data_IF_827711092587
#
_entry.id   IF_827711092587
#
_cell.length_a   1.000
_cell.length_b   1.000
_cell.length_c   1.000
_cell.angle_alpha   90.00
_cell.angle_beta   90.00
_cell.angle_gamma   90.00
#
_symmetry.space_group_name_H-M   'P 1'
#
loop_
_entity.id
_entity.type
_entity.pdbx_description
1 polymer ?
#
# COMPACT_ATOMS: atom_id res chain seq x y z
N UNK A 1 -24.33 9.93 -10.03
CA UNK A 1 -23.56 11.22 -9.60
C UNK A 1 -23.42 12.41 -8.68
N UNK A 2 -24.62 11.46 -7.67
CA UNK A 2 -24.63 12.46 -6.32
C UNK A 2 -23.57 11.57 -5.18
N UNK A 3 -23.57 10.71 -5.28
CA UNK A 3 -22.65 9.65 -3.92
C UNK A 3 -21.00 10.11 -3.93
N UNK A 4 -20.81 10.93 -5.60
CA UNK A 4 -19.60 11.42 -5.17
C UNK A 4 -19.23 12.90 -4.83
N UNK A 5 -20.32 13.80 -5.38
CA UNK A 5 -20.28 15.23 -4.05
C UNK A 5 -20.54 15.11 -2.42
N UNK A 6 -21.56 14.24 -2.05
CA UNK A 6 -21.86 13.81 -1.03
C UNK A 6 -20.62 13.32 -0.29
N UNK A 7 -19.99 12.67 -1.15
CA UNK A 7 -18.50 11.68 -0.53
C UNK A 7 -17.74 12.83 0.00
N UNK A 8 -16.96 13.64 -1.24
CA UNK A 8 -16.45 14.95 -0.64
C UNK A 8 -16.68 15.83 0.19
N UNK A 9 -18.14 16.07 0.12
CA UNK A 9 -18.34 16.99 1.25
C UNK A 9 -18.25 16.78 2.94
N UNK A 10 -18.17 15.08 3.19
CA UNK A 10 -18.40 14.36 3.87
C UNK A 10 -17.07 14.36 4.76
N UNK A 11 -16.05 13.96 3.56
CA UNK A 11 -14.40 14.08 3.92
C UNK A 11 -14.12 15.27 4.33
N UNK A 12 -15.21 16.51 3.64
CA UNK A 12 -14.68 17.89 4.27
C UNK A 12 -14.88 18.00 5.92
N UNK A 13 -16.40 17.81 6.16
CA UNK A 13 -16.85 18.00 7.12
C UNK A 13 -15.73 17.37 8.49
N UNK A 14 -15.16 16.30 8.26
CA UNK A 14 -14.65 15.19 8.68
C UNK A 14 -13.26 15.87 8.84
N UNK A 15 -12.77 16.72 7.96
CA UNK A 15 -11.34 17.06 8.24
C UNK A 15 -11.13 18.18 9.19
N UNK A 16 -12.50 19.12 8.64
CA UNK A 16 -12.59 19.83 9.79
C UNK A 16 -12.80 19.63 11.40
N UNK A 17 -13.81 18.72 11.73
CA UNK A 17 -13.53 18.03 12.69
C UNK A 17 -12.47 17.42 13.53
N UNK A 18 -11.74 16.67 12.99
CA UNK A 18 -10.74 16.08 13.29
C UNK A 18 -9.66 17.36 13.68
N UNK A 19 -9.50 18.21 13.37
CA UNK A 19 -8.51 19.04 13.35
C UNK A 19 -8.99 19.91 14.68
N UNK A 20 -10.07 20.42 14.84
CA UNK A 20 -10.62 21.17 15.93
C UNK A 20 -11.09 20.05 17.12
N UNK A 21 -11.02 18.93 17.17
CA UNK A 21 -10.51 17.86 18.19
C UNK A 21 -8.73 17.68 18.51
N UNK A 22 -7.55 18.39 17.42
CA UNK A 22 -6.38 17.61 17.78
C UNK A 22 -6.41 16.48 17.33
N UNK A 23 -6.89 15.55 16.14
CA UNK A 23 -7.06 14.06 16.19
C UNK A 23 -5.94 14.36 14.64
N UNK A 24 -6.04 15.29 14.48
CA UNK A 24 -5.12 15.36 12.97
C UNK A 24 -3.82 15.03 12.85
N UNK A 25 -3.25 13.87 13.24
CA UNK A 25 -2.01 13.11 13.90
C UNK A 25 -2.22 11.81 13.34
N UNK A 26 -1.09 11.27 12.23
CA UNK A 26 -1.26 10.20 11.25
C UNK A 26 -0.77 9.09 12.54
N UNK A 27 -1.45 7.71 12.70
CA UNK A 27 -1.62 7.39 14.08
C UNK A 27 -0.33 6.48 13.27
N UNK A 28 0.05 6.00 11.97
CA UNK A 28 1.23 5.05 12.09
C UNK A 28 2.43 5.75 12.11
N UNK A 29 2.79 7.32 11.34
CA UNK A 29 4.30 7.98 11.38
C UNK A 29 4.24 8.97 12.56
N UNK A 30 3.06 9.17 13.68
CA UNK A 30 3.09 10.78 14.09
C UNK A 30 2.90 12.07 13.27
N UNK A 31 2.99 12.17 12.24
CA UNK A 31 3.04 13.75 11.41
C UNK A 31 1.83 14.16 10.85
N UNK A 32 1.64 15.16 11.22
CA UNK A 32 -0.14 16.02 11.36
C UNK A 32 -0.23 15.87 9.72
N UNK A 33 -1.70 15.74 9.73
CA UNK A 33 -2.25 15.68 8.51
C UNK A 33 -2.91 17.26 7.83
N UNK A 34 -2.08 17.97 6.84
CA UNK A 34 -2.17 19.53 6.74
C UNK A 34 -3.46 19.60 5.50
N UNK A 35 -3.36 18.82 4.84
CA UNK A 35 -4.27 19.08 3.43
C UNK A 35 -5.31 17.71 3.24
N UNK A 36 -6.66 17.91 3.20
CA UNK A 36 -7.49 17.27 2.86
C UNK A 36 -7.93 15.53 1.57
N UNK A 37 -6.66 15.94 0.84
CA UNK A 37 -6.09 15.21 -0.09
C UNK A 37 -5.12 13.68 0.66
N UNK A 38 -4.83 13.97 1.78
CA UNK A 38 -4.05 13.18 2.14
C UNK A 38 -4.70 12.75 3.64
N UNK A 39 -5.60 13.28 3.73
CA UNK A 39 -6.95 12.24 4.57
C UNK A 39 -7.07 11.19 4.20
N UNK A 40 -6.94 10.22 5.41
CA UNK A 40 -7.40 8.90 5.29
C UNK A 40 -7.53 7.61 6.43
N UNK A 41 -8.72 7.17 6.55
CA UNK A 41 -9.39 6.57 7.53
C UNK A 41 -8.86 4.37 7.35
N UNK A 42 -8.08 4.25 8.46
CA UNK A 42 -7.62 2.56 8.56
C UNK A 42 -7.78 1.42 9.41
N UNK A 43 -7.98 0.84 9.97
CA UNK A 43 -8.06 0.10 11.08
C UNK A 43 -6.85 -0.30 11.70
N UNK A 44 -6.61 -0.33 12.32
CA UNK A 44 -5.01 -0.31 13.46
C UNK A 44 -4.68 -1.78 13.28
N UNK A 45 -6.12 -2.90 13.49
CA UNK A 45 -5.68 -4.41 13.47
C UNK A 45 -6.52 -4.35 12.20
N UNK A 46 -6.09 -5.45 11.37
CA UNK A 46 -6.62 -5.96 10.35
C UNK A 46 -7.88 -7.02 10.19
N UNK A 47 -9.19 -6.39 9.75
CA UNK A 47 -10.06 -7.34 10.54
C UNK A 47 -10.80 -7.89 9.54
N UNK A 48 -10.27 -8.42 7.90
CA UNK A 48 -11.00 -9.21 7.39
C UNK A 48 -9.99 -10.50 7.09
N UNK A 49 -10.98 -11.50 7.18
CA UNK A 49 -10.43 -12.81 7.99
C UNK A 49 -9.86 -12.92 9.43
N UNK A 50 -10.19 -11.77 10.44
CA UNK A 50 -9.66 -12.56 11.43
C UNK A 50 -11.53 -11.99 12.48
N UNK A 51 -12.08 -11.17 12.25
CA UNK A 51 -13.38 -10.55 13.17
C UNK A 51 -13.92 -9.69 12.62
N UNK A 52 -15.15 -9.91 11.68
CA UNK A 52 -15.95 -8.64 11.56
C UNK A 52 -16.34 -7.61 12.33
N UNK A 53 -16.35 -8.00 13.72
CA UNK A 53 -16.78 -6.93 14.81
C UNK A 53 -15.28 -5.99 14.74
N UNK A 54 -14.28 -6.14 14.30
CA UNK A 54 -13.11 -5.27 14.28
C UNK A 54 -13.46 -4.36 13.56
N UNK A 55 -14.11 -4.05 12.44
CA UNK A 55 -14.54 -3.85 11.26
C UNK A 55 -14.94 -2.50 12.10
N UNK A 56 -16.13 -2.82 13.18
CA UNK A 56 -17.16 -1.88 13.91
C UNK A 56 -16.58 -0.92 14.96
N UNK A 57 -15.68 -1.59 15.23
CA UNK A 57 -15.04 -0.68 16.49
C UNK A 57 -14.15 0.51 16.43
N UNK A 58 -14.87 1.52 16.63
CA UNK A 58 -14.52 2.92 16.88
C UNK A 58 -12.63 3.19 17.35
N UNK A 59 -12.65 2.23 18.60
CA UNK A 59 -11.70 1.91 18.61
C UNK A 59 -10.57 1.73 17.71
N UNK A 60 -10.77 1.12 16.82
CA UNK A 60 -9.58 -0.01 15.62
C UNK A 60 -9.87 1.16 14.75
N UNK A 61 -10.54 2.26 14.55
CA UNK A 61 -10.55 3.05 13.61
C UNK A 61 -9.57 4.32 13.62
N UNK A 62 -8.54 5.01 12.50
CA UNK A 62 -7.68 5.68 12.98
C UNK A 62 -7.65 7.13 11.43
N UNK A 63 -6.96 7.52 11.37
CA UNK A 63 -6.69 8.37 10.55
C UNK A 63 -5.29 8.20 10.44
N UNK A 64 -4.61 8.95 8.79
CA UNK A 64 -3.44 8.59 8.49
C UNK A 64 -3.33 9.10 7.58
N UNK A 65 -2.64 9.27 6.86
CA UNK A 65 -1.55 10.47 6.14
C UNK A 65 -1.72 9.20 4.84
N UNK A 66 -2.77 9.62 3.63
CA UNK A 66 -2.73 8.71 2.44
C UNK A 66 -1.29 8.82 1.63
N UNK A 67 -0.84 10.31 1.40
CA UNK A 67 0.45 10.39 0.31
C UNK A 67 1.20 9.27 0.13
N UNK A 68 1.97 8.93 1.70
CA UNK A 68 2.96 8.49 2.17
C UNK A 68 2.92 6.77 2.13
N UNK A 69 0.95 6.35 1.71
CA UNK A 69 0.58 4.83 1.68
C UNK A 69 0.36 4.74 0.27
N UNK A 70 0.30 5.68 -0.19
CA UNK A 70 -0.05 5.49 -1.99
C UNK A 70 1.04 5.57 -2.42
N UNK A 71 1.90 4.73 -2.92
CA UNK A 71 2.61 4.75 -3.75
C UNK A 71 2.64 5.09 -5.47
N UNK A 72 1.29 4.91 -6.02
CA UNK A 72 1.10 5.58 -7.14
C UNK A 72 0.58 7.06 -6.70
N UNK A 73 0.14 7.40 -5.84
CA UNK A 73 -0.11 9.29 -5.62
C UNK A 73 1.40 9.97 -5.18
N UNK A 74 2.17 9.05 -4.83
CA UNK A 74 3.48 9.56 -4.14
C UNK A 74 4.27 9.94 -5.24
N UNK A 75 3.70 10.75 -6.08
CA UNK A 75 5.13 11.35 -7.46
C UNK A 75 5.56 12.03 -6.75
N UNK A 76 7.08 12.33 -6.94
CA UNK A 76 8.04 13.00 -7.02
C UNK A 76 9.08 12.37 -6.13
N UNK A 77 9.15 11.84 -4.88
CA UNK A 77 10.78 11.43 -4.28
C UNK A 77 11.04 10.03 -4.43
N UNK A 78 12.18 9.56 -5.29
CA UNK A 78 12.99 8.19 -4.75
C UNK A 78 11.92 7.02 -5.85
N UNK A 79 11.09 6.84 -6.85
CA UNK A 79 10.77 5.98 -7.64
C UNK A 79 11.86 4.75 -8.31
N UNK A 80 12.60 4.20 -7.65
CA UNK A 80 13.61 3.31 -9.00
C UNK A 80 12.78 2.52 -9.26
N UNK A 81 13.53 1.53 -10.68
CA UNK A 81 12.75 0.62 -11.61
C UNK A 81 13.43 -1.06 -10.93
N UNK A 82 12.75 -1.46 -10.49
CA UNK A 82 13.38 -2.52 -9.96
C UNK A 82 12.75 -3.77 -11.49
N UNK A 83 13.57 -4.48 -11.81
CA UNK A 83 13.60 -5.81 -12.49
C UNK A 83 12.82 -6.97 -11.94
N UNK A 84 11.39 -6.98 -11.28
CA UNK A 84 10.77 -8.27 -10.67
C UNK A 84 10.42 -9.32 -11.33
N UNK A 85 10.88 -9.24 -12.85
CA UNK A 85 10.47 -10.30 -13.78
C UNK A 85 11.41 -11.89 -13.47
N UNK A 86 12.74 -11.28 -13.14
CA UNK A 86 13.59 -12.25 -12.43
C UNK A 86 13.35 -12.52 -11.28
N UNK A 87 12.79 -12.15 -10.22
CA UNK A 87 12.76 -12.62 -8.69
C UNK A 87 11.14 -13.37 -8.95
N UNK A 88 10.54 -13.02 -9.91
CA UNK A 88 9.19 -13.72 -10.03
C UNK A 88 9.70 -15.45 -10.33
N UNK A 89 10.26 -15.42 -11.63
CA UNK A 89 11.06 -16.32 -12.08
C UNK A 89 11.84 -16.96 -11.04
N UNK A 90 12.67 -16.78 -10.33
CA UNK A 90 13.31 -17.45 -8.83
C UNK A 90 12.08 -18.07 -7.92
N UNK A 91 11.10 -17.48 -7.55
CA UNK A 91 10.20 -18.04 -6.76
C UNK A 91 9.64 -18.84 -7.50
N UNK A 92 9.06 -19.10 -8.88
CA UNK A 92 8.89 -20.55 -9.56
C UNK A 92 9.65 -21.29 -9.37
N UNK A 93 10.42 -21.04 -9.51
CA UNK A 93 11.80 -22.22 -9.68
C UNK A 93 11.47 -23.07 -8.38
N UNK A 94 12.00 -22.23 -7.28
CA UNK A 94 11.53 -22.40 -5.79
C UNK A 94 10.09 -23.29 -5.15
N UNK A 95 9.24 -22.79 -6.05
CA UNK A 95 7.92 -23.70 -5.87
C UNK A 95 7.89 -24.64 -6.79
N UNK A 96 8.49 -24.91 -7.53
CA UNK A 96 8.83 -26.55 -7.89
C UNK A 96 9.19 -27.38 -7.82
N UNK A 97 10.33 -26.79 -6.38
CA UNK A 97 10.92 -28.12 -5.92
C UNK A 97 10.16 -28.54 -4.42
N UNK A 98 9.38 -27.58 -3.92
CA UNK A 98 8.31 -28.34 -3.28
C UNK A 98 7.27 -27.76 -4.10
N UNK A 99 6.11 -29.30 -4.19
CA UNK A 99 4.76 -29.37 -4.59
C UNK A 99 3.82 -28.85 -3.40
N UNK A 100 3.91 -27.31 -3.44
CA UNK A 100 3.32 -26.87 -2.35
C UNK A 100 1.70 -26.83 -3.04
N UNK A 101 0.20 -27.01 -2.48
CA UNK A 101 -0.71 -26.47 -2.81
C UNK A 101 -1.03 -25.62 -3.77
N UNK A 102 0.00 -24.41 -3.89
CA UNK A 102 -0.15 -23.03 -4.53
C UNK A 102 0.44 -23.22 -6.31
N UNK A 103 1.16 -24.57 -6.06
CA UNK A 103 1.47 -24.94 -8.31
C UNK A 103 0.41 -25.22 -8.53
N UNK A 104 0.25 -24.43 -9.57
CA UNK A 104 -0.94 -24.47 -10.49
C UNK A 104 -0.08 -24.88 -12.00
N UNK A 105 -0.97 -25.89 -12.84
CA UNK A 105 -0.43 -25.84 -13.86
C UNK A 105 0.11 -24.59 -14.57
N UNK A 106 -0.94 -24.04 -14.81
CA UNK A 106 -0.86 -22.56 -15.56
C UNK A 106 0.26 -22.04 -15.28
N UNK A 107 1.17 -22.08 -14.09
CA UNK A 107 1.88 -20.77 -13.53
C UNK A 107 2.89 -21.37 -14.24
N UNK A 108 3.31 -21.83 -15.33
CA UNK A 108 4.44 -21.56 -15.94
C UNK A 108 4.72 -21.20 -17.01
N UNK A 109 3.37 -20.66 -17.96
CA UNK A 109 3.42 -20.13 -18.73
C UNK A 109 3.60 -18.37 -18.90
N UNK A 110 2.12 -18.40 -17.28
CA UNK A 110 2.44 -16.96 -16.84
C UNK A 110 3.81 -16.23 -16.32
N UNK A 111 4.80 -17.35 -15.32
CA UNK A 111 6.20 -16.67 -15.31
C UNK A 111 6.48 -16.44 -16.95
N UNK A 112 6.92 -17.31 -17.65
CA UNK A 112 7.79 -16.92 -19.11
C UNK A 112 6.87 -15.88 -19.09
N UNK A 113 6.02 -15.49 -18.99
CA UNK A 113 5.54 -14.35 -19.65
C UNK A 113 5.87 -13.01 -19.58
N UNK A 114 5.93 -13.22 -17.97
CA UNK A 114 6.42 -11.76 -17.46
C UNK A 114 8.01 -11.80 -16.80
N UNK A 115 8.51 -12.84 -17.38
CA UNK A 115 10.17 -12.77 -16.97
C UNK A 115 10.72 -11.97 -17.55
N UNK A 116 10.58 -11.28 -18.71
CA UNK A 116 11.18 -10.52 -19.45
C UNK A 116 10.73 -9.23 -19.56
N UNK A 117 9.02 -8.95 -18.83
CA UNK A 117 8.29 -7.88 -18.90
C UNK A 117 8.96 -6.65 -17.08
N UNK A 118 9.83 -5.40 -17.25
CA UNK A 118 9.39 -4.59 -16.57
C UNK A 118 7.91 -4.90 -16.07
N UNK A 119 7.28 -5.13 -15.02
CA UNK A 119 6.34 -4.84 -14.38
C UNK A 119 6.42 -4.08 -12.78
N UNK A 120 6.03 -3.00 -12.75
CA UNK A 120 6.46 -2.13 -11.68
C UNK A 120 5.52 -2.49 -10.42
N UNK A 121 6.34 -2.66 -9.26
CA UNK A 121 6.22 -2.19 -8.11
C UNK A 121 6.97 -2.00 -6.66
N UNK A 122 7.12 -1.36 -5.50
CA UNK A 122 7.96 -0.99 -5.18
C UNK A 122 8.19 -1.41 -3.73
N UNK A 123 9.27 -0.80 -3.01
CA UNK A 123 9.81 -1.08 -1.62
C UNK A 123 10.21 -0.04 -1.06
N UNK A 124 9.91 0.16 -0.07
CA UNK A 124 10.96 1.17 0.67
C UNK A 124 12.29 0.72 1.32
N UNK A 125 13.46 1.72 0.74
CA UNK A 125 15.09 1.61 0.78
C UNK A 125 15.44 3.00 1.51
N UNK A 126 16.56 2.41 2.10
CA UNK A 126 17.34 3.32 3.09
C UNK A 126 18.72 4.15 2.98
N UNK A 127 19.14 5.12 2.83
CA UNK A 127 20.47 5.93 2.35
C UNK A 127 21.26 4.59 1.90
N UNK A 128 21.53 3.51 3.63
CA UNK A 128 22.45 2.65 3.19
C UNK A 128 22.34 1.35 2.20
N UNK A 129 21.75 2.07 1.51
CA UNK A 129 21.42 0.92 0.25
C UNK A 129 22.35 1.39 -1.07
N UNK A 130 23.10 2.92 -0.81
CA UNK A 130 23.40 3.00 -1.69
C UNK A 130 24.75 2.37 -2.65
N UNK A 131 24.45 1.98 -3.62
CA UNK A 131 25.14 0.99 -4.28
C UNK A 131 25.40 -0.19 -4.49
N UNK A 132 23.73 -0.75 -3.21
CA UNK A 132 23.76 -2.25 -3.86
C UNK A 132 23.05 -2.82 -4.32
N UNK A 133 22.04 -1.57 -5.44
CA UNK A 133 21.18 -2.04 -6.34
C UNK A 133 21.88 -1.10 -7.74
N UNK A 134 21.76 -2.01 -8.83
CA UNK A 134 22.31 -1.37 -10.18
C UNK A 134 22.46 -0.06 -10.27
N UNK A 135 20.98 0.96 -9.81
CA UNK A 135 20.68 2.15 -9.99
C UNK A 135 20.28 3.01 -9.12
N UNK A 136 21.05 2.81 -7.83
CA UNK A 136 21.79 3.73 -6.51
C UNK A 136 22.74 4.07 -7.10
#
# INVERSE_FOLDING_TARGET
ALGTATGKLRKIIMFDLIKQASKNFCFRCGKQIEYIEDLSIDHKEFWLGIDKALFWDLDNIEFYVYNLYNPLKAQGEKLIKIKIGHLRFKLYEALKIHKSQFYTKNMGWQVEAIKERRRERFGLYNMEDAGKYYNF
#
